data_IF_921676676623
#
_entry.id   IF_921676676623
#
_cell.length_a   1.000
_cell.length_b   1.000
_cell.length_c   1.000
_cell.angle_alpha   90.00
_cell.angle_beta   90.00
_cell.angle_gamma   90.00
#
_symmetry.space_group_name_H-M   'P 1'
#
loop_
_entity.id
_entity.type
_entity.pdbx_description
1 polymer ?
#
# COMPACT_ATOMS: atom_id res chain seq x y z
N UNK A 1 10.56 -1.97 -22.50
CA UNK A 1 10.41 -0.94 -21.66
C UNK A 1 8.79 -1.27 -21.24
N UNK A 2 8.45 -1.51 -20.13
CA UNK A 2 6.68 -1.45 -19.30
C UNK A 2 6.04 -0.24 -20.17
N UNK A 3 4.60 -0.69 -21.12
CA UNK A 3 4.19 -0.16 -21.39
C UNK A 3 2.65 0.36 -20.28
N UNK A 4 2.69 1.57 -19.81
CA UNK A 4 1.63 1.76 -18.80
C UNK A 4 0.27 1.77 -19.21
N UNK A 5 -0.74 1.33 -18.36
CA UNK A 5 -2.16 1.14 -18.71
C UNK A 5 -2.79 2.09 -19.65
N UNK A 6 -3.32 1.58 -20.34
CA UNK A 6 -3.78 2.93 -21.54
C UNK A 6 -4.88 4.27 -20.81
N UNK A 7 -5.08 3.62 -19.36
CA UNK A 7 -6.00 4.91 -18.33
C UNK A 7 -5.19 5.66 -17.93
N UNK A 8 -4.07 5.63 -17.35
CA UNK A 8 -3.00 6.43 -17.24
C UNK A 8 -2.80 7.70 -18.21
N UNK A 9 -2.94 7.73 -19.59
CA UNK A 9 -2.65 8.59 -20.12
C UNK A 9 -3.45 9.55 -20.04
N UNK A 10 -4.76 9.69 -19.00
CA UNK A 10 -5.76 10.74 -18.45
C UNK A 10 -5.40 11.23 -17.71
N UNK A 11 -3.95 11.15 -16.86
CA UNK A 11 -3.26 11.10 -15.67
C UNK A 11 -2.89 12.56 -16.22
N UNK A 12 -2.37 13.94 -15.06
CA UNK A 12 -1.71 14.70 -14.90
C UNK A 12 -0.23 14.55 -15.27
N UNK A 13 0.30 15.16 -16.23
CA UNK A 13 1.84 14.12 -16.49
C UNK A 13 2.88 14.54 -15.06
N UNK A 14 2.71 15.22 -14.49
CA UNK A 14 3.32 14.76 -13.16
C UNK A 14 2.82 13.60 -12.04
N UNK A 15 1.79 13.08 -12.04
CA UNK A 15 1.31 12.11 -12.19
C UNK A 15 1.30 10.62 -12.89
N UNK A 16 1.80 10.61 -14.11
CA UNK A 16 2.10 9.82 -14.61
C UNK A 16 3.66 9.64 -14.36
N UNK A 17 4.44 10.27 -14.16
CA UNK A 17 5.44 10.11 -13.70
C UNK A 17 5.65 8.76 -12.78
N UNK A 18 4.96 9.46 -11.38
CA UNK A 18 5.04 8.79 -9.90
C UNK A 18 4.49 7.54 -10.52
N UNK A 19 2.87 7.43 -10.93
CA UNK A 19 2.48 6.04 -11.70
C UNK A 19 3.66 5.18 -12.77
N UNK A 20 4.38 5.79 -13.42
CA UNK A 20 5.25 4.69 -14.22
C UNK A 20 6.18 4.27 -13.40
N UNK A 21 6.88 5.45 -12.35
CA UNK A 21 7.73 4.88 -11.45
C UNK A 21 7.24 4.02 -10.30
N UNK A 22 6.13 4.11 -9.45
CA UNK A 22 5.62 2.97 -9.10
C UNK A 22 5.08 1.17 -9.88
N UNK A 23 4.88 1.53 -11.06
CA UNK A 23 3.90 0.66 -11.82
C UNK A 23 5.54 -0.29 -12.29
N UNK A 24 6.47 0.45 -13.10
CA UNK A 24 7.87 -0.50 -13.11
C UNK A 24 8.22 -0.88 -11.72
N UNK A 25 8.74 -0.19 -10.56
CA UNK A 25 9.17 -0.80 -9.30
C UNK A 25 8.05 -2.37 -9.13
N UNK A 26 6.83 -2.44 -9.03
CA UNK A 26 6.26 -3.66 -8.51
C UNK A 26 6.46 -4.37 -10.00
N UNK A 27 6.45 -4.22 -10.89
CA UNK A 27 6.35 -5.09 -12.07
C UNK A 27 7.99 -5.69 -12.10
N UNK A 28 8.93 -5.19 -11.72
CA UNK A 28 10.83 -5.06 -10.79
C UNK A 28 10.64 -6.55 -10.01
N UNK A 29 10.18 -6.07 -9.11
CA UNK A 29 9.66 -6.54 -7.89
C UNK A 29 9.18 -8.08 -8.00
N UNK A 30 8.40 -8.03 -8.49
CA UNK A 30 6.95 -9.09 -9.26
C UNK A 30 8.18 -9.94 -9.88
N UNK A 31 8.64 -9.65 -10.53
CA UNK A 31 9.88 -10.35 -11.60
C UNK A 31 10.59 -11.03 -10.85
N UNK A 32 11.61 -10.31 -9.76
CA UNK A 32 12.53 -10.75 -9.01
C UNK A 32 11.79 -12.06 -7.97
N UNK A 33 11.07 -11.44 -7.21
CA UNK A 33 9.77 -12.47 -6.11
C UNK A 33 9.74 -13.89 -7.17
N UNK A 34 9.28 -13.74 -8.53
CA UNK A 34 9.00 -15.29 -9.01
C UNK A 34 10.42 -15.48 -9.86
N UNK A 35 11.32 -14.85 -10.12
CA UNK A 35 12.57 -15.82 -10.60
C UNK A 35 13.21 -16.52 -9.49
N UNK A 36 13.38 -15.89 -8.28
CA UNK A 36 14.11 -16.19 -6.69
C UNK A 36 13.49 -17.45 -6.16
N UNK A 37 12.01 -17.24 -6.09
CA UNK A 37 11.15 -17.98 -5.16
C UNK A 37 9.75 -18.99 -6.28
N UNK A 38 10.02 -18.56 -7.44
CA UNK A 38 8.74 -19.31 -8.03
C UNK A 38 7.62 -18.61 -7.83
N UNK A 39 7.00 -17.75 -7.16
CA UNK A 39 5.81 -17.29 -6.80
C UNK A 39 5.64 -15.65 -7.67
N UNK A 40 4.09 -15.40 -8.04
CA UNK A 40 4.31 -14.33 -8.55
C UNK A 40 3.15 -13.61 -7.63
N UNK A 41 3.81 -12.51 -6.88
CA UNK A 41 2.88 -11.45 -6.48
C UNK A 41 2.63 -10.35 -6.73
N UNK A 42 1.84 -10.47 -8.07
CA UNK A 42 1.65 -9.35 -8.84
C UNK A 42 -0.13 -8.75 -8.05
N UNK A 43 -0.93 -9.85 -8.33
CA UNK A 43 -1.81 -9.64 -7.92
C UNK A 43 -1.95 -9.23 -6.35
N UNK A 44 -1.16 -9.71 -5.15
CA UNK A 44 -1.16 -9.13 -3.82
C UNK A 44 -0.81 -7.81 -3.58
N UNK A 45 0.46 -7.30 -4.75
CA UNK A 45 0.72 -6.12 -4.19
C UNK A 45 0.24 -4.93 -4.90
N UNK A 46 -0.67 -5.56 -5.90
CA UNK A 46 -1.63 -4.50 -6.84
C UNK A 46 -2.72 -4.03 -5.61
N UNK A 47 -3.37 -5.23 -5.00
CA UNK A 47 -4.58 -5.11 -4.01
C UNK A 47 -3.85 -4.69 -2.36
N UNK A 48 -2.35 -4.28 -2.34
CA UNK A 48 -2.15 -3.70 -1.34
C UNK A 48 -2.26 -2.15 -1.89
N UNK A 49 -1.57 -1.92 -2.73
CA UNK A 49 -1.20 -0.13 -3.57
C UNK A 49 -3.26 0.38 -3.79
N UNK A 50 -3.93 -0.15 -4.34
CA UNK A 50 -4.74 -0.04 -4.75
C UNK A 50 -5.69 0.38 -3.21
N UNK A 51 -5.81 -0.85 -1.97
CA UNK A 51 -6.04 -0.52 -0.65
C UNK A 51 -5.52 1.21 -0.05
N UNK A 52 -4.10 1.82 -0.90
CA UNK A 52 -3.33 2.79 0.45
C UNK A 52 -3.99 3.65 -0.92
N UNK A 53 -4.19 3.84 -2.13
CA UNK A 53 -4.65 4.82 -2.75
C UNK A 53 -6.30 5.27 -2.67
N UNK A 54 -7.17 3.92 -2.09
CA UNK A 54 -8.59 4.29 -1.67
C UNK A 54 -8.15 5.21 -0.23
N UNK A 55 -7.66 4.76 0.46
CA UNK A 55 -7.17 5.03 1.53
C UNK A 55 -7.54 6.84 1.61
N UNK A 56 -5.74 7.29 0.95
CA UNK A 56 -5.62 8.46 0.47
C UNK A 56 -6.72 9.15 -0.23
N UNK A 57 -7.40 8.47 -0.92
CA UNK A 57 -9.06 9.34 -1.59
C UNK A 57 -9.81 9.88 -0.52
N UNK A 58 -10.27 8.95 0.52
CA UNK A 58 -10.57 9.31 1.88
C UNK A 58 -10.27 10.64 2.52
N UNK A 59 -8.70 10.63 2.69
CA UNK A 59 -8.27 11.78 3.54
C UNK A 59 -8.37 12.86 2.71
N UNK A 60 -8.32 13.19 1.41
CA UNK A 60 -8.25 13.86 0.49
C UNK A 60 -9.53 14.27 0.32
N UNK A 61 -10.81 13.19 -0.03
CA UNK A 61 -12.50 13.90 0.34
C UNK A 61 -12.51 14.53 2.00
N UNK A 62 -12.33 14.27 3.23
CA UNK A 62 -12.28 14.94 4.67
C UNK A 62 -12.24 16.03 4.27
N UNK A 63 -10.54 16.13 3.70
CA UNK A 63 -9.99 17.37 3.86
C UNK A 63 -10.89 18.37 2.81
N UNK A 64 -10.93 17.83 1.68
CA UNK A 64 -11.80 19.03 0.63
C UNK A 64 -13.03 19.06 1.23
N UNK A 65 -13.86 18.63 2.06
CA UNK A 65 -15.07 18.76 2.78
C UNK A 65 -15.01 19.76 3.68
N UNK A 66 -13.89 19.59 4.53
CA UNK A 66 -13.85 20.88 5.94
C UNK A 66 -14.26 19.31 6.47
N UNK A 67 -14.54 18.62 6.71
CA UNK A 67 -15.23 17.21 6.94
C UNK A 67 -14.43 16.56 8.68
N UNK A 68 -14.64 16.40 9.47
CA UNK A 68 -13.62 16.06 10.69
C UNK A 68 -13.67 14.87 10.85
N UNK A 69 -13.19 13.68 10.43
CA UNK A 69 -13.77 12.23 11.42
C UNK A 69 -14.04 12.29 12.85
N UNK A 70 -14.48 10.95 12.87
CA UNK A 70 -14.42 10.79 14.89
C UNK A 70 -12.92 9.99 14.39
N UNK A 71 -11.96 10.09 15.72
CA UNK A 71 -10.85 9.46 15.98
C UNK A 71 -10.89 8.15 15.43
N UNK A 72 -12.14 7.06 15.55
CA UNK A 72 -11.96 5.85 14.97
C UNK A 72 -12.38 5.64 13.81
N UNK A 73 -12.84 6.56 13.52
CA UNK A 73 -13.03 6.42 11.87
C UNK A 73 -11.39 6.50 11.23
N UNK A 74 -10.86 7.46 11.43
CA UNK A 74 -9.61 8.74 11.26
C UNK A 74 -8.80 7.68 11.55
N UNK A 75 -8.42 6.84 12.32
CA UNK A 75 -7.17 5.42 13.14
C UNK A 75 -7.62 4.58 12.09
N UNK A 76 -8.88 3.89 11.16
CA UNK A 76 -9.16 2.66 10.86
C UNK A 76 -8.71 3.46 9.08
N UNK A 77 -8.92 4.57 9.02
CA UNK A 77 -8.17 4.83 7.63
C UNK A 77 -7.01 4.66 7.87
N UNK A 78 -6.43 5.80 8.99
CA UNK A 78 -5.54 6.36 9.01
C UNK A 78 -4.23 4.99 9.19
N UNK A 79 -4.61 4.04 9.50
CA UNK A 79 -3.32 2.31 10.02
C UNK A 79 -3.28 1.93 8.40
N UNK A 80 -4.40 2.51 7.46
CA UNK A 80 -4.13 1.73 5.76
C UNK A 80 -2.87 2.96 5.10
N UNK A 81 -3.94 4.32 5.40
CA UNK A 81 -3.29 5.69 4.42
C UNK A 81 -1.53 6.25 5.36
N UNK A 82 -1.18 5.24 6.05
CA UNK A 82 0.74 5.53 6.98
C UNK A 82 1.42 4.69 5.74
N UNK A 83 0.45 3.59 4.94
CA UNK A 83 1.47 2.85 4.24
C UNK A 83 2.61 1.95 4.49
N UNK A 84 2.34 1.66 5.93
CA UNK A 84 3.04 0.43 6.51
C UNK A 84 2.44 -1.01 6.26
N UNK A 85 1.58 -1.25 5.69
CA UNK A 85 0.97 -2.74 5.16
C UNK A 85 1.76 -2.58 3.96
N UNK A 86 1.69 -1.75 2.75
CA UNK A 86 2.59 -2.14 1.73
C UNK A 86 3.83 -2.94 1.84
N UNK A 87 4.77 -1.58 2.91
CA UNK A 87 5.98 -2.33 2.80
C UNK A 87 5.86 -3.61 3.69
N UNK A 88 5.25 -3.87 4.75
CA UNK A 88 5.15 -5.33 5.30
C UNK A 88 4.87 -6.34 4.26
N UNK A 89 3.85 -6.25 3.25
CA UNK A 89 3.45 -6.85 2.15
C UNK A 89 4.62 -7.40 1.20
N UNK A 90 5.49 -6.36 1.17
CA UNK A 90 6.75 -6.01 0.23
C UNK A 90 7.68 -6.95 0.59
N UNK A 91 8.03 -7.23 1.80
CA UNK A 91 9.44 -7.48 2.50
C UNK A 91 8.65 -8.86 2.63
N UNK A 92 7.89 -9.15 2.78
CA UNK A 92 7.02 -10.88 2.48
C UNK A 92 7.72 -11.74 1.61
N UNK A 93 7.18 -11.23 0.43
CA UNK A 93 7.33 -11.56 -0.90
C UNK A 93 8.84 -11.60 -1.71
N UNK A 94 9.60 -10.46 -0.83
CA UNK A 94 11.42 -10.45 -1.11
C UNK A 94 11.68 -11.50 -0.60
N UNK A 95 11.24 -11.72 0.71
CA UNK A 95 12.26 -12.29 2.13
C UNK A 95 11.76 -13.88 1.08
N UNK A 96 10.85 -14.24 0.59
CA UNK A 96 10.33 -15.61 0.32
C UNK A 96 10.13 -16.87 1.02
N UNK A 97 10.20 -16.29 2.38
CA UNK A 97 10.07 -17.62 3.25
C UNK A 97 8.84 -18.08 3.31
N UNK A 98 8.46 -19.04 3.11
CA UNK A 98 7.23 -20.08 3.00
C UNK A 98 5.86 -19.27 2.24
N UNK A 99 6.33 -18.94 1.17
CA UNK A 99 5.29 -18.86 0.30
C UNK A 99 4.44 -19.72 -0.24
N UNK A 100 3.43 -20.12 0.40
CA UNK A 100 2.06 -20.46 0.21
C UNK A 100 1.38 -20.14 -0.09
N UNK A 101 0.33 -20.27 -0.99
CA UNK A 101 -0.91 -19.67 -1.13
C UNK A 101 -1.89 -19.52 -0.17
N UNK A 102 -1.74 -20.31 0.87
CA UNK A 102 -2.63 -20.18 2.11
C UNK A 102 -1.70 -18.82 2.93
N UNK A 103 -0.10 -18.90 3.42
CA UNK A 103 0.22 -17.33 4.01
C UNK A 103 0.11 -16.30 2.83
N UNK A 104 -0.08 -16.60 1.62
CA UNK A 104 -0.54 -15.36 0.97
C UNK A 104 -1.73 -14.78 1.12
N UNK A 105 -2.98 -15.71 1.30
CA UNK A 105 -4.24 -15.22 1.69
C UNK A 105 -4.07 -14.64 3.06
N UNK A 106 -3.37 -15.59 4.21
CA UNK A 106 -3.26 -14.16 5.23
C UNK A 106 -2.84 -13.16 5.50
N UNK A 107 -1.96 -13.00 4.84
CA UNK A 107 -1.17 -11.79 4.65
C UNK A 107 -1.84 -10.49 3.82
N UNK A 108 -2.36 -11.32 2.33
CA UNK A 108 -3.56 -10.05 2.15
C UNK A 108 -4.88 -9.78 2.62
N UNK A 109 -5.17 -10.73 3.59
CA UNK A 109 -6.17 -10.61 4.75
C UNK A 109 -5.88 -10.05 5.95
N UNK A 110 -4.59 -8.64 5.66
CA UNK A 110 -4.52 -7.59 6.29
C UNK A 110 -4.24 -8.10 7.84
N UNK A 111 -3.76 -9.47 8.65
CA UNK A 111 -3.51 -10.13 9.51
C UNK A 111 -3.30 -9.11 10.86
N UNK A 112 -3.64 -9.50 11.81
CA UNK A 112 -3.61 -8.61 13.27
C UNK A 112 -1.91 -8.13 13.28
N UNK A 113 -1.13 -9.01 12.87
CA UNK A 113 0.37 -8.50 13.09
C UNK A 113 0.97 -7.34 12.12
N UNK A 114 -0.12 -6.83 10.99
CA UNK A 114 0.49 -5.88 10.04
C UNK A 114 -0.59 -4.58 10.79
N UNK A 115 -1.69 -5.07 11.20
CA UNK A 115 -3.01 -4.00 11.67
C UNK A 115 -2.17 -3.29 12.53
N UNK A 116 -1.64 -4.16 13.68
CA UNK A 116 -0.78 -3.42 15.12
C UNK A 116 0.25 -2.43 14.77
N UNK A 117 1.34 -3.25 13.64
CA UNK A 117 2.50 -2.33 13.66
C UNK A 117 1.89 -0.93 12.65
N UNK A 118 0.73 -0.93 11.76
CA UNK A 118 0.89 -0.45 10.81
C UNK A 118 -0.01 0.67 12.12
N UNK A 119 -1.21 0.57 12.77
CA UNK A 119 -1.34 1.28 13.86
C UNK A 119 -0.86 2.06 14.93
N UNK A 120 0.36 1.26 15.02
CA UNK A 120 1.31 1.90 16.19
C UNK A 120 2.23 3.35 15.87
N UNK A 121 2.60 2.71 14.30
CA UNK A 121 3.07 4.11 13.33
C UNK A 121 2.50 5.48 12.97
N UNK A 122 0.81 4.90 13.01
CA UNK A 122 0.12 5.62 12.39
C UNK A 122 0.01 6.53 13.67
N UNK A 123 -0.16 6.10 14.87
CA UNK A 123 -0.35 7.05 16.76
C UNK A 123 1.15 7.71 16.88
N UNK A 124 2.11 7.19 16.40
CA UNK A 124 3.45 7.92 16.25
C UNK A 124 3.78 8.77 15.78
N UNK A 125 3.81 8.72 14.43
CA UNK A 125 3.65 9.33 13.08
C UNK A 125 2.97 10.55 13.41
N UNK A 126 1.52 10.81 14.22
CA UNK A 126 0.45 11.69 14.49
C UNK A 126 0.83 12.22 15.69
N UNK A 127 1.77 11.62 16.51
CA UNK A 127 1.60 12.10 18.16
C UNK A 127 2.87 13.29 17.71
N UNK A 128 3.86 12.67 16.98
CA UNK A 128 5.59 13.66 16.39
C UNK A 128 4.66 15.13 16.08
N UNK A 129 3.77 14.80 15.17
CA UNK A 129 3.28 16.32 14.26
C UNK A 129 2.32 17.05 15.29
N UNK A 130 1.88 16.66 16.33
CA UNK A 130 1.25 17.69 16.99
C UNK A 130 2.04 18.32 18.23
N UNK A 131 3.05 18.02 18.47
CA UNK A 131 3.55 18.54 19.33
C UNK A 131 4.27 20.33 18.82
N UNK A 132 3.84 20.14 17.16
CA UNK A 132 4.54 21.51 16.70
C UNK A 132 3.48 22.42 16.56
#
# INVERSE_FOLDING_TARGET
MVTLPPASEQLPDGMKICFKALYNLNNEISTKTYQKHGFNPTHSLRKAWESLFKAFLVEAEWFASGNIPRGEDYLNNGIISSGVHIVLVHIFFLLGQRLTQENVEIIDGFPRIISSVAKFLRLWDDFEIAEV
#
